data_IF_865932938170
#
_entry.id   IF_865932938170
#
_cell.length_a   1.000
_cell.length_b   1.000
_cell.length_c   1.000
_cell.angle_alpha   90.00
_cell.angle_beta   90.00
_cell.angle_gamma   90.00
#
_symmetry.space_group_name_H-M   'P 1'
#
loop_
_entity.id
_entity.type
_entity.pdbx_description
1 polymer ?
#
# COMPACT_ATOMS: atom_id res chain seq x y z
N UNK A 1 -27.48 34.39 -74.00
CA UNK A 1 -27.24 33.55 -72.94
C UNK A 1 -26.10 33.43 -72.26
N UNK A 2 -25.79 34.14 -70.91
CA UNK A 2 -24.50 34.17 -70.72
C UNK A 2 -23.13 33.06 -70.74
N UNK A 3 -22.88 32.79 -72.05
CA UNK A 3 -21.74 31.94 -72.20
C UNK A 3 -20.09 32.38 -71.76
N UNK A 4 -20.24 33.40 -71.44
CA UNK A 4 -18.69 34.50 -71.52
C UNK A 4 -18.49 34.52 -70.08
N UNK A 5 -18.79 34.27 -68.77
CA UNK A 5 -18.19 34.82 -67.69
C UNK A 5 -17.35 33.24 -67.03
N UNK A 6 -17.60 31.62 -68.08
CA UNK A 6 -17.26 30.53 -67.57
C UNK A 6 -16.31 30.44 -67.72
N UNK A 7 -15.56 31.24 -68.95
CA UNK A 7 -13.97 31.71 -69.49
C UNK A 7 -13.29 31.76 -68.52
N UNK A 8 -13.68 32.89 -67.32
CA UNK A 8 -12.88 33.33 -65.90
C UNK A 8 -12.99 31.45 -64.48
N UNK A 9 -12.26 30.50 -65.01
CA UNK A 9 -11.95 29.62 -64.36
C UNK A 9 -11.94 29.28 -63.13
N UNK A 10 -12.79 30.70 -62.64
CA UNK A 10 -12.98 30.83 -61.08
C UNK A 10 -14.17 31.39 -60.44
N UNK A 11 -15.32 31.58 -61.67
CA UNK A 11 -16.78 31.93 -61.02
C UNK A 11 -17.46 29.80 -60.96
N UNK A 12 -18.16 29.87 -59.53
CA UNK A 12 -18.70 28.88 -59.47
C UNK A 12 -20.19 29.22 -58.82
N UNK A 13 -21.41 28.39 -59.01
CA UNK A 13 -22.49 28.22 -58.83
C UNK A 13 -22.69 27.34 -57.39
N UNK A 14 -23.53 27.96 -56.60
CA UNK A 14 -23.70 27.10 -55.28
C UNK A 14 -24.44 25.54 -55.79
N UNK A 15 -23.97 24.38 -55.24
CA UNK A 15 -24.61 23.26 -55.82
C UNK A 15 -25.56 22.56 -54.72
N UNK A 16 -25.34 23.68 -53.46
CA UNK A 16 -26.73 23.20 -52.51
C UNK A 16 -27.62 23.73 -52.80
N UNK A 17 -28.70 22.08 -52.70
CA UNK A 17 -30.43 22.69 -52.56
C UNK A 17 -30.66 24.09 -52.10
N UNK A 18 -31.73 24.86 -52.77
CA UNK A 18 -32.55 25.98 -52.10
C UNK A 18 -31.18 27.13 -52.61
N UNK A 19 -30.59 27.17 -53.27
CA UNK A 19 -29.47 28.46 -53.35
C UNK A 19 -28.90 28.39 -54.63
N UNK A 20 -29.17 29.63 -55.56
CA UNK A 20 -28.92 29.74 -56.61
C UNK A 20 -27.98 30.73 -56.75
N UNK A 21 -26.96 30.76 -56.26
CA UNK A 21 -26.08 32.39 -55.77
C UNK A 21 -24.98 31.54 -56.47
N UNK A 22 -24.14 32.51 -57.21
CA UNK A 22 -22.85 32.11 -58.00
C UNK A 22 -21.69 33.37 -57.86
N UNK A 23 -20.59 32.91 -57.05
CA UNK A 23 -19.83 34.02 -56.54
C UNK A 23 -18.49 33.72 -57.19
N UNK A 24 -17.13 34.49 -57.32
CA UNK A 24 -15.80 34.42 -57.87
C UNK A 24 -15.00 33.55 -56.66
N UNK A 25 -14.22 32.24 -56.97
CA UNK A 25 -13.75 32.07 -55.64
C UNK A 25 -12.09 31.87 -56.57
N UNK A 26 -11.34 33.20 -55.91
CA UNK A 26 -10.17 33.23 -56.13
C UNK A 26 -9.31 32.22 -56.23
N UNK A 27 -8.73 31.90 -55.39
CA UNK A 27 -8.19 30.31 -55.01
C UNK A 27 -8.40 29.58 -55.70
N UNK A 28 -9.43 28.99 -56.03
CA UNK A 28 -9.85 27.73 -57.36
C UNK A 28 -9.40 26.53 -56.54
N UNK A 29 -9.06 25.57 -57.22
CA UNK A 29 -8.90 24.48 -56.51
C UNK A 29 -8.16 24.09 -56.07
N UNK A 30 -6.86 24.86 -55.46
CA UNK A 30 -5.86 24.58 -54.85
C UNK A 30 -6.30 25.01 -53.22
N UNK A 31 -7.66 25.60 -53.52
CA UNK A 31 -8.28 25.76 -52.07
C UNK A 31 -9.37 25.21 -51.86
N UNK A 32 -10.63 24.24 -52.13
CA UNK A 32 -11.21 23.57 -52.49
C UNK A 32 -12.53 24.06 -51.33
N UNK A 33 -12.49 24.76 -50.94
CA UNK A 33 -13.06 25.26 -49.70
C UNK A 33 -14.09 26.47 -50.20
N UNK A 34 -14.81 26.45 -50.11
CA UNK A 34 -15.68 27.94 -50.69
C UNK A 34 -16.96 27.73 -49.86
N UNK A 35 -17.01 29.06 -49.23
CA UNK A 35 -18.35 29.44 -48.39
C UNK A 35 -19.23 30.27 -49.08
N UNK A 36 -20.29 29.68 -49.20
CA UNK A 36 -21.38 30.68 -50.22
C UNK A 36 -21.89 31.84 -49.85
N UNK A 37 -21.64 32.80 -50.38
CA UNK A 37 -22.34 34.16 -50.51
C UNK A 37 -23.46 34.16 -49.46
N UNK A 38 -24.29 33.36 -50.64
CA UNK A 38 -25.98 33.22 -50.50
C UNK A 38 -26.18 33.06 -49.26
N UNK A 39 -25.85 31.68 -49.02
CA UNK A 39 -26.17 30.72 -47.62
C UNK A 39 -25.71 30.20 -46.34
N UNK A 40 -24.64 30.69 -46.76
CA UNK A 40 -23.66 30.78 -45.80
C UNK A 40 -22.87 28.98 -45.81
N UNK A 41 -22.63 28.11 -46.18
CA UNK A 41 -22.43 26.46 -46.26
C UNK A 41 -21.75 26.65 -47.21
N UNK A 42 -21.02 26.30 -46.39
CA UNK A 42 -19.63 25.53 -47.36
C UNK A 42 -19.54 24.36 -48.26
N UNK A 43 -19.33 24.56 -49.21
CA UNK A 43 -18.95 23.08 -50.29
C UNK A 43 -17.62 23.20 -50.75
N UNK A 44 -17.38 22.13 -51.80
CA UNK A 44 -16.27 21.70 -52.38
C UNK A 44 -15.90 22.15 -53.53
N UNK A 45 -15.17 23.05 -54.12
CA UNK A 45 -15.15 23.06 -55.45
C UNK A 45 -14.78 22.61 -56.69
N UNK A 46 -14.22 21.58 -56.29
CA UNK A 46 -14.01 20.39 -57.00
C UNK A 46 -15.08 19.72 -57.56
N UNK A 47 -15.69 18.52 -56.16
CA UNK A 47 -16.84 17.94 -55.82
C UNK A 47 -18.42 18.63 -56.64
N UNK A 48 -18.37 19.87 -56.46
CA UNK A 48 -19.39 20.62 -56.01
C UNK A 48 -20.50 19.87 -55.33
N UNK A 49 -20.08 19.28 -54.50
CA UNK A 49 -21.18 18.88 -53.31
C UNK A 49 -21.05 19.38 -51.58
N UNK A 50 -21.44 19.39 -50.80
CA UNK A 50 -21.30 19.81 -49.36
C UNK A 50 -19.93 19.40 -48.79
N UNK A 51 -19.54 20.56 -48.43
CA UNK A 51 -18.01 20.41 -47.67
C UNK A 51 -17.99 18.83 -47.04
N UNK A 52 -16.90 18.24 -47.72
CA UNK A 52 -16.10 16.98 -46.59
C UNK A 52 -15.14 16.73 -45.75
N UNK A 53 -15.68 17.92 -44.48
CA UNK A 53 -14.74 18.06 -43.84
C UNK A 53 -13.35 17.48 -43.14
N UNK A 54 -13.80 15.71 -42.85
CA UNK A 54 -12.80 14.86 -42.85
C UNK A 54 -12.08 14.28 -43.88
N UNK A 55 -12.55 14.62 -45.07
CA UNK A 55 -11.78 14.37 -46.40
C UNK A 55 -10.84 15.05 -46.98
N UNK A 56 -9.77 14.84 -47.51
CA UNK A 56 -9.42 15.29 -48.74
C UNK A 56 -9.95 14.99 -49.96
N UNK A 57 -9.61 16.22 -51.11
CA UNK A 57 -11.08 15.84 -52.60
C UNK A 57 -10.52 14.03 -52.70
N UNK A 58 -8.92 13.86 -52.78
CA UNK A 58 -8.91 12.66 -53.31
C UNK A 58 -8.97 11.10 -52.50
N UNK A 59 -9.45 11.36 -50.84
CA UNK A 59 -10.04 10.85 -49.86
C UNK A 59 -11.44 10.40 -50.16
N UNK A 60 -12.67 11.85 -50.43
CA UNK A 60 -13.57 11.98 -50.91
C UNK A 60 -13.93 10.88 -51.63
N UNK A 61 -13.51 10.84 -52.95
CA UNK A 61 -13.12 10.12 -53.62
C UNK A 61 -13.30 8.81 -53.87
N UNK A 62 -12.07 8.15 -52.76
CA UNK A 62 -12.02 6.82 -52.36
C UNK A 62 -13.00 6.82 -51.41
N UNK A 63 -13.25 7.13 -50.36
CA UNK A 63 -14.72 7.27 -49.56
C UNK A 63 -16.18 6.80 -50.39
N UNK A 64 -16.38 7.26 -51.45
CA UNK A 64 -17.17 7.58 -52.39
C UNK A 64 -17.55 5.95 -53.08
N UNK A 65 -16.23 5.79 -53.51
CA UNK A 65 -15.74 4.31 -53.95
C UNK A 65 -16.08 3.08 -53.34
N UNK A 66 -15.96 3.06 -51.66
CA UNK A 66 -15.53 2.73 -50.24
C UNK A 66 -16.27 3.35 -49.57
N UNK A 67 -17.59 3.05 -48.44
CA UNK A 67 -17.89 3.83 -47.73
C UNK A 67 -17.07 3.38 -46.71
N UNK A 68 -16.44 2.34 -46.13
CA UNK A 68 -15.45 1.65 -45.69
C UNK A 68 -13.92 2.40 -45.01
N UNK A 69 -13.90 3.07 -46.21
CA UNK A 69 -12.32 4.08 -46.24
C UNK A 69 -12.50 5.33 -45.37
N UNK A 70 -11.17 5.37 -44.48
CA UNK A 70 -10.81 6.15 -43.16
C UNK A 70 -9.74 7.13 -43.63
N UNK A 71 -10.19 8.68 -43.63
CA UNK A 71 -9.44 9.30 -44.07
C UNK A 71 -8.18 9.18 -43.07
N UNK A 72 -6.87 9.78 -43.38
CA UNK A 72 -5.91 10.26 -42.33
C UNK A 72 -6.51 10.62 -41.43
N UNK A 73 -7.19 12.12 -41.04
CA UNK A 73 -7.89 12.37 -40.17
C UNK A 73 -8.55 11.16 -39.25
N UNK A 74 -9.06 10.95 -39.73
CA UNK A 74 -10.12 9.72 -39.15
C UNK A 74 -9.01 8.47 -38.42
N UNK A 75 -8.32 8.05 -39.28
CA UNK A 75 -7.40 7.53 -38.65
C UNK A 75 -6.27 7.50 -37.71
N UNK A 76 -6.14 8.77 -37.16
CA UNK A 76 -5.37 9.64 -36.40
C UNK A 76 -5.99 9.77 -35.00
N UNK A 77 -7.23 10.37 -35.25
CA UNK A 77 -7.93 10.09 -33.83
C UNK A 77 -8.47 8.64 -33.53
N UNK A 78 -8.34 7.76 -34.42
CA UNK A 78 -9.26 6.18 -33.86
C UNK A 78 -7.50 5.74 -33.08
N UNK A 79 -6.47 6.47 -33.70
CA UNK A 79 -4.83 5.93 -32.98
C UNK A 79 -4.79 6.64 -32.00
N UNK A 80 -5.22 8.00 -31.43
CA UNK A 80 -5.40 8.50 -30.08
C UNK A 80 -5.83 7.98 -29.37
N UNK A 81 -7.61 7.41 -29.69
CA UNK A 81 -8.39 7.26 -28.53
C UNK A 81 -7.53 5.94 -28.59
N UNK A 82 -7.40 5.12 -28.98
CA UNK A 82 -6.89 3.94 -28.67
C UNK A 82 -5.43 3.84 -27.90
N UNK A 83 -4.87 5.18 -27.94
CA UNK A 83 -3.49 5.11 -26.72
C UNK A 83 -4.06 5.65 -25.70
N UNK A 84 -4.66 6.52 -25.32
CA UNK A 84 -6.00 6.88 -24.67
C UNK A 84 -6.54 5.99 -23.42
N UNK A 85 -7.32 4.67 -24.26
CA UNK A 85 -7.98 3.50 -24.27
C UNK A 85 -6.77 3.21 -23.36
N UNK A 86 -5.71 2.41 -23.72
CA UNK A 86 -3.94 1.81 -23.37
C UNK A 86 -3.80 2.37 -22.33
N UNK A 87 -3.79 3.71 -22.06
CA UNK A 87 -3.15 4.46 -21.11
C UNK A 87 -4.24 4.20 -19.71
N UNK A 88 -5.40 4.81 -20.31
CA UNK A 88 -6.67 4.52 -18.67
C UNK A 88 -6.54 2.98 -18.36
N UNK A 89 -6.54 2.20 -19.13
CA UNK A 89 -6.42 0.44 -19.00
C UNK A 89 -5.03 0.30 -17.91
N UNK A 90 -3.69 0.83 -18.45
CA UNK A 90 -2.57 1.25 -18.05
C UNK A 90 -2.34 1.47 -16.38
N UNK A 91 -3.25 2.65 -16.23
CA UNK A 91 -3.09 3.21 -14.68
C UNK A 91 -4.09 2.69 -14.12
N UNK A 92 -5.06 1.79 -14.06
CA UNK A 92 -5.84 1.42 -13.70
C UNK A 92 -5.14 -0.15 -13.54
N UNK A 93 -4.36 -0.97 -14.17
CA UNK A 93 -3.59 -2.16 -13.29
C UNK A 93 -2.48 -1.31 -12.43
N UNK A 94 -2.11 -0.34 -12.39
CA UNK A 94 -1.00 0.53 -11.54
C UNK A 94 -1.66 0.98 -10.51
N UNK A 95 -2.93 1.07 -9.89
CA UNK A 95 -3.54 1.17 -9.50
C UNK A 95 -4.22 0.45 -8.06
N UNK A 96 -4.44 -0.91 -8.81
CA UNK A 96 -4.85 -2.34 -8.46
C UNK A 96 -3.60 -3.24 -7.95
N UNK A 97 -2.32 -2.98 -8.56
CA UNK A 97 -1.39 -3.21 -8.20
C UNK A 97 -0.72 -2.59 -6.73
N UNK A 98 -0.95 -0.75 -6.57
CA UNK A 98 -0.75 -0.53 -5.79
C UNK A 98 -1.21 -0.50 -4.03
N UNK A 99 -2.45 -1.45 -4.82
CA UNK A 99 -4.01 -1.70 -3.72
C UNK A 99 -3.17 -2.84 -3.11
N UNK A 100 -3.12 -3.79 -3.65
CA UNK A 100 -2.50 -5.09 -3.10
C UNK A 100 -1.06 -5.13 -2.87
N UNK A 101 -0.16 -3.82 -2.80
CA UNK A 101 1.22 -3.65 -2.34
C UNK A 101 0.53 -3.27 -0.86
N UNK A 102 -0.18 -2.64 -0.91
CA UNK A 102 -0.55 -1.35 0.50
C UNK A 102 -1.40 -2.39 1.65
N UNK A 103 -2.20 -3.38 1.00
CA UNK A 103 -2.78 -4.46 1.76
C UNK A 103 -1.73 -5.11 2.21
N UNK A 104 -0.82 -5.78 1.45
CA UNK A 104 0.29 -6.46 1.82
C UNK A 104 1.51 -5.90 3.12
N UNK A 105 1.69 -4.79 2.70
CA UNK A 105 2.33 -3.83 3.59
C UNK A 105 1.25 -3.83 4.87
N UNK A 106 0.40 -3.22 4.92
CA UNK A 106 -0.55 -3.37 6.31
C UNK A 106 -0.92 -4.38 7.05
N UNK A 107 -0.83 -6.11 5.91
CA UNK A 107 -0.97 -7.37 7.23
C UNK A 107 0.59 -7.54 7.39
N UNK A 108 1.57 -6.86 6.60
CA UNK A 108 2.96 -7.22 7.50
C UNK A 108 3.32 -6.71 8.69
N UNK A 109 2.56 -5.33 8.55
CA UNK A 109 2.93 -4.83 9.84
C UNK A 109 2.30 -4.76 11.08
N UNK A 110 0.81 -5.81 10.81
CA UNK A 110 0.09 -6.22 11.66
C UNK A 110 0.52 -7.03 12.53
N UNK A 111 1.49 -8.54 11.18
CA UNK A 111 2.04 -9.55 11.79
C UNK A 111 3.30 -9.50 12.59
N UNK A 112 3.74 -8.07 12.12
CA UNK A 112 5.16 -8.07 13.23
C UNK A 112 4.82 -7.19 14.99
N UNK A 113 3.73 -6.44 14.83
CA UNK A 113 2.82 -5.55 15.85
C UNK A 113 2.62 -7.46 16.41
N UNK A 114 1.60 -8.33 16.22
CA UNK A 114 1.17 -9.21 16.81
C UNK A 114 2.45 -10.18 17.55
N UNK A 115 3.73 -10.15 16.45
CA UNK A 115 4.90 -10.79 17.10
C UNK A 115 5.44 -10.39 17.98
N UNK A 116 5.50 -8.79 18.05
CA UNK A 116 6.07 -8.35 19.02
C UNK A 116 5.79 -8.49 20.70
N UNK A 117 4.50 -7.95 20.75
CA UNK A 117 3.44 -8.15 21.87
C UNK A 117 3.10 -9.48 22.64
N UNK A 118 3.32 -10.86 21.14
CA UNK A 118 3.39 -12.26 21.78
C UNK A 118 4.85 -12.44 22.23
N UNK A 119 5.60 -11.73 21.96
CA UNK A 119 7.13 -12.14 22.61
C UNK A 119 7.25 -11.36 24.02
N UNK A 120 6.74 -10.11 23.82
CA UNK A 120 7.06 -9.10 25.40
C UNK A 120 6.47 -10.26 25.90
N UNK A 121 4.93 -10.31 25.89
CA UNK A 121 4.20 -11.25 26.67
C UNK A 121 5.08 -12.68 27.13
N UNK A 122 5.19 -12.96 26.45
CA UNK A 122 6.13 -14.22 26.42
C UNK A 122 7.17 -13.88 28.03
N UNK A 123 8.08 -13.19 27.46
CA UNK A 123 9.03 -12.15 27.98
C UNK A 123 8.68 -11.90 29.79
N UNK A 124 7.47 -11.61 29.65
CA UNK A 124 6.95 -11.05 31.16
C UNK A 124 6.62 -12.38 31.96
N UNK A 125 5.87 -12.94 31.60
CA UNK A 125 5.72 -14.39 32.15
C UNK A 125 6.57 -15.16 32.56
N UNK A 126 7.72 -15.60 31.41
CA UNK A 126 9.15 -15.98 31.75
C UNK A 126 9.64 -15.10 33.33
N UNK A 127 9.85 -13.68 33.27
CA UNK A 127 10.33 -13.07 34.14
C UNK A 127 9.59 -13.31 35.61
N UNK A 128 8.31 -13.66 35.47
CA UNK A 128 7.27 -13.63 36.55
C UNK A 128 7.67 -15.45 37.04
N UNK A 129 7.71 -16.21 36.54
CA UNK A 129 8.26 -17.82 36.62
C UNK A 129 10.04 -17.36 37.34
N UNK A 130 10.60 -16.68 36.94
CA UNK A 130 11.75 -16.54 37.32
C UNK A 130 11.70 -16.33 38.71
N UNK A 131 11.15 -14.96 38.69
CA UNK A 131 10.89 -14.46 40.08
C UNK A 131 10.42 -15.20 41.30
N UNK A 132 9.30 -15.99 40.89
CA UNK A 132 8.73 -16.81 41.76
C UNK A 132 9.33 -18.23 41.93
N UNK A 133 10.19 -18.55 41.53
CA UNK A 133 11.29 -19.60 41.50
C UNK A 133 12.54 -18.99 42.24
N UNK A 134 12.98 -17.93 41.93
CA UNK A 134 13.77 -17.08 42.64
C UNK A 134 13.65 -17.14 44.15
N UNK A 135 12.35 -16.89 44.52
CA UNK A 135 11.49 -16.54 45.96
C UNK A 135 11.78 -17.80 46.97
N UNK A 136 11.06 -18.92 45.71
CA UNK A 136 10.84 -20.32 46.64
C UNK A 136 12.18 -20.82 47.10
N UNK A 137 13.07 -20.45 45.84
CA UNK A 137 14.53 -21.13 45.99
C UNK A 137 15.18 -20.32 47.66
N UNK A 138 15.23 -18.63 47.93
CA UNK A 138 16.01 -17.91 48.78
C UNK A 138 14.99 -18.44 50.13
N UNK A 139 13.39 -18.43 50.21
CA UNK A 139 12.85 -19.46 50.98
C UNK A 139 13.36 -20.45 51.64
N UNK A 140 13.79 -21.44 50.54
CA UNK A 140 13.97 -22.87 51.17
C UNK A 140 15.56 -22.73 52.06
N UNK A 141 16.46 -21.97 51.39
CA UNK A 141 17.59 -21.43 51.75
C UNK A 141 17.98 -21.15 53.42
N UNK A 142 16.71 -19.99 53.49
CA UNK A 142 16.42 -19.37 54.83
C UNK A 142 15.87 -20.18 55.91
N UNK A 143 15.43 -21.36 55.63
CA UNK A 143 14.65 -22.07 56.19
C UNK A 143 15.79 -23.47 56.37
N UNK A 144 16.60 -23.78 55.57
CA UNK A 144 17.94 -24.29 56.06
C UNK A 144 18.93 -24.02 56.38
N UNK A 145 19.09 -22.87 56.67
CA UNK A 145 20.16 -21.83 57.74
C UNK A 145 19.66 -21.78 59.36
N UNK A 146 18.35 -21.58 59.21
CA UNK A 146 17.28 -21.21 60.32
C UNK A 146 17.23 -22.82 60.83
N UNK A 147 17.29 -24.25 60.31
CA UNK A 147 17.46 -25.66 60.53
C UNK A 147 18.87 -25.81 61.51
N UNK A 148 19.35 -25.31 60.56
CA UNK A 148 21.06 -25.46 60.58
C UNK A 148 21.49 -24.89 61.96
N UNK A 149 20.89 -23.41 62.21
CA UNK A 149 20.91 -22.63 63.28
C UNK A 149 20.94 -23.10 64.80
N UNK A 150 19.13 -23.83 64.51
CA UNK A 150 18.54 -24.45 65.75
C UNK A 150 19.42 -26.02 66.18
N UNK A 151 19.93 -26.47 65.21
CA UNK A 151 20.86 -27.95 65.68
C UNK A 151 22.10 -27.38 66.16
N UNK A 152 22.42 -26.44 65.76
CA UNK A 152 23.95 -26.14 66.24
C UNK A 152 23.69 -25.74 67.71
N UNK A 153 22.79 -24.66 67.69
CA UNK A 153 22.36 -24.33 69.21
C UNK A 153 21.95 -25.71 70.21
N UNK A 154 20.96 -26.46 69.74
CA UNK A 154 20.77 -27.76 70.34
C UNK A 154 22.28 -28.25 70.96
N UNK A 155 23.13 -28.10 70.10
CA UNK A 155 24.31 -28.75 70.11
C UNK A 155 24.79 -28.08 71.35
N UNK A 156 25.06 -27.13 71.18
CA UNK A 156 26.08 -26.31 72.00
C UNK A 156 25.24 -27.03 73.40
N UNK A 157 23.77 -26.67 73.63
CA UNK A 157 23.60 -26.96 74.53
C UNK A 157 23.96 -28.04 75.20
N UNK A 158 23.53 -29.39 74.13
CA UNK A 158 24.09 -30.82 75.07
C UNK A 158 25.36 -30.75 75.18
N UNK A 159 25.99 -30.31 75.16
CA UNK A 159 27.77 -30.42 75.64
C UNK A 159 27.69 -29.13 75.82
N UNK A 160 27.27 -28.22 76.72
CA UNK A 160 27.16 -27.43 78.24
C UNK A 160 26.32 -28.06 78.83
N UNK A 161 25.52 -28.91 78.63
CA UNK A 161 24.88 -29.30 80.16
C UNK A 161 25.91 -30.91 79.86
N UNK A 162 26.38 -31.70 79.23
CA UNK A 162 27.64 -32.92 79.43
C UNK A 162 28.73 -31.83 80.65
N UNK A 163 28.99 -30.86 79.89
CA UNK A 163 30.16 -30.39 80.61
C UNK A 163 29.95 -29.83 81.97
N UNK A 164 28.70 -29.59 82.41
CA UNK A 164 27.78 -29.33 83.60
C UNK A 164 28.05 -30.31 84.71
N UNK A 165 27.40 -32.01 83.99
CA UNK A 165 27.21 -32.89 84.34
C UNK A 165 28.80 -33.14 84.82
N UNK A 166 29.70 -33.13 83.94
CA UNK A 166 30.95 -33.64 84.08
C UNK A 166 31.86 -32.69 85.14
N UNK A 167 31.91 -31.99 85.32
CA UNK A 167 32.19 -30.90 86.37
C UNK A 167 32.01 -30.59 87.63
N UNK A 168 30.58 -30.77 87.65
CA UNK A 168 29.75 -30.10 89.05
C UNK A 168 28.96 -31.93 89.18
N UNK A 169 28.52 -31.94 90.35
CA UNK A 169 28.08 -33.16 91.42
C UNK A 169 26.90 -32.35 92.13
N UNK A 170 25.85 -33.22 92.48
CA UNK A 170 24.57 -32.57 93.24
C UNK A 170 25.16 -32.78 94.69
N UNK A 171 25.07 -32.12 95.62
CA UNK A 171 25.18 -31.96 97.18
C UNK A 171 24.03 -33.09 97.63
N UNK A 172 24.11 -33.92 98.72
CA UNK A 172 23.80 -35.06 98.76
C UNK A 172 22.35 -34.83 99.87
N UNK A 173 22.85 -33.12 100.39
CA UNK A 173 21.24 -32.95 101.78
C UNK A 173 20.85 -32.05 101.17
N UNK A 174 21.31 -31.34 100.37
CA UNK A 174 20.52 -29.77 99.54
C UNK A 174 20.39 -29.89 97.96
N UNK A 175 21.05 -31.14 97.39
CA UNK A 175 20.69 -30.87 95.89
C UNK A 175 21.33 -29.53 95.33
N UNK A 176 22.04 -28.86 95.53
CA UNK A 176 22.93 -28.16 95.00
C UNK A 176 24.12 -28.13 94.49
N UNK A 177 24.12 -27.83 92.92
CA UNK A 177 25.55 -27.91 92.43
C UNK A 177 27.07 -27.47 93.24
N UNK A 178 27.70 -28.59 93.32
CA UNK A 178 29.23 -28.15 93.92
C UNK A 178 29.93 -28.93 92.61
N UNK A 179 31.04 -28.09 92.80
CA UNK A 179 32.40 -28.38 91.69
C UNK A 179 32.87 -30.01 91.99
N UNK A 180 33.60 -30.78 90.96
CA UNK A 180 33.93 -31.84 91.25
C UNK A 180 35.45 -31.70 91.75
N UNK A 181 35.69 -31.77 92.98
CA UNK A 181 37.42 -31.16 93.36
C UNK A 181 37.85 -32.98 93.09
N UNK A 182 38.55 -33.51 92.07
CA UNK A 182 39.44 -34.50 92.14
C UNK A 182 40.82 -34.77 92.91
N UNK A 183 39.76 -35.44 94.43
CA UNK A 183 41.02 -35.72 95.72
C UNK A 183 41.95 -36.63 95.16
N UNK A 184 43.21 -36.69 95.59
CA UNK A 184 44.65 -37.81 96.08
C UNK A 184 43.61 -38.63 96.89
#
# INVERSE_FOLDING_TARGET
MNKTLSTIGRFVWCPLRNCESGQIHQPGAKQPVVLCDGCDRLFCFTHHTEWHRDHTCDEWEQYLADPTFRSQVQREQDQEEAREAEMVALNRRIAEAEAVLRQSIMSAEEAAKDRFEVAEARRREEERLAAERARVEEQRRLEQEEKLRKQARRQEEKEGAEMVKKKFKRCPGCRRPTEKIDGW
#
